data_IF_044796633749
#
_entry.id   IF_044796633749
#
_cell.length_a   1.000
_cell.length_b   1.000
_cell.length_c   1.000
_cell.angle_alpha   90.00
_cell.angle_beta   90.00
_cell.angle_gamma   90.00
#
_symmetry.space_group_name_H-M   'P 1'
#
loop_
_entity.id
_entity.type
_entity.pdbx_description
1 polymer ?
#
# COMPACT_ATOMS: atom_id res chain seq x y z
N UNK A 1 4.95 -10.33 -3.20
CA UNK A 1 6.20 -10.82 -3.39
C UNK A 1 7.08 -10.21 -2.38
N UNK A 2 8.18 -10.47 -1.89
CA UNK A 2 8.84 -9.39 -1.22
C UNK A 2 10.64 -10.20 -1.25
N UNK A 3 11.21 -9.36 -1.12
CA UNK A 3 12.92 -9.50 -0.58
C UNK A 3 13.44 -9.26 0.61
N UNK A 4 13.78 -10.25 1.08
CA UNK A 4 14.59 -9.73 2.57
C UNK A 4 16.51 -10.08 2.31
N UNK A 5 17.13 -9.59 3.00
CA UNK A 5 18.37 -9.03 3.06
C UNK A 5 18.95 -10.03 4.60
N UNK A 6 18.31 -10.19 5.67
CA UNK A 6 18.96 -10.58 6.72
C UNK A 6 19.26 -11.83 7.08
N UNK A 7 18.35 -12.72 6.27
CA UNK A 7 18.51 -14.42 6.31
C UNK A 7 19.24 -15.19 5.06
N UNK A 8 20.25 -14.31 4.80
CA UNK A 8 20.41 -14.77 3.24
C UNK A 8 22.32 -15.64 3.45
N UNK A 9 22.06 -16.49 2.55
CA UNK A 9 23.46 -16.73 2.22
C UNK A 9 24.51 -16.24 1.72
N UNK A 10 26.13 -16.49 2.05
CA UNK A 10 27.07 -15.52 2.03
C UNK A 10 27.11 -15.23 0.05
N UNK A 11 26.97 -16.28 -0.71
CA UNK A 11 27.20 -15.93 -2.20
C UNK A 11 25.66 -15.04 -2.65
N UNK A 12 24.74 -15.18 -1.58
CA UNK A 12 23.28 -13.86 -2.74
C UNK A 12 22.85 -13.14 -2.07
N UNK A 13 22.48 -12.14 -2.98
CA UNK A 13 21.99 -10.63 -2.46
C UNK A 13 20.72 -10.93 -1.43
N UNK A 14 19.85 -11.58 -1.27
CA UNK A 14 18.22 -11.43 -0.86
C UNK A 14 17.98 -12.95 -1.03
N UNK A 15 17.30 -13.00 -0.34
CA UNK A 15 16.18 -14.68 -0.73
C UNK A 15 14.39 -13.28 -1.09
N UNK A 16 14.30 -13.66 -1.91
CA UNK A 16 13.03 -13.46 -2.79
C UNK A 16 12.24 -14.23 -2.28
N UNK A 17 10.79 -14.05 -1.80
CA UNK A 17 9.69 -14.73 -1.20
C UNK A 17 8.62 -14.69 -1.71
N UNK A 18 7.86 -15.23 -3.01
CA UNK A 18 6.46 -15.24 -3.08
C UNK A 18 5.56 -15.99 -2.43
N UNK A 19 4.13 -15.18 -2.01
CA UNK A 19 3.59 -15.61 -1.20
C UNK A 19 1.94 -15.75 -2.33
N UNK A 20 1.45 -16.85 -1.41
CA UNK A 20 0.16 -16.99 -1.78
C UNK A 20 -1.33 -16.51 -0.74
N UNK A 21 -2.18 -15.38 -1.58
CA UNK A 21 -3.22 -15.25 -0.14
C UNK A 21 -3.94 -16.13 -0.72
N UNK A 22 -4.26 -17.71 0.19
CA UNK A 22 -5.38 -18.41 0.19
C UNK A 22 -7.00 -18.11 0.67
N UNK A 23 -7.82 -18.88 0.60
CA UNK A 23 -8.92 -18.85 1.57
C UNK A 23 -8.94 -18.06 2.96
N UNK A 24 -10.43 -17.38 3.50
CA UNK A 24 -10.19 -16.25 4.85
C UNK A 24 -8.22 -15.23 5.00
N UNK A 25 -7.92 -14.47 3.56
CA UNK A 25 -7.00 -13.83 3.55
C UNK A 25 -5.70 -14.22 4.21
N UNK A 26 -5.24 -15.79 4.50
CA UNK A 26 -4.43 -16.41 4.97
C UNK A 26 -3.28 -16.22 3.91
N UNK A 27 -2.16 -15.93 4.18
CA UNK A 27 -0.99 -15.84 3.74
C UNK A 27 -0.12 -16.34 4.20
N UNK A 28 0.72 -17.35 2.69
CA UNK A 28 1.60 -18.45 3.05
C UNK A 28 2.64 -18.15 2.44
N UNK A 29 4.11 -18.80 2.49
CA UNK A 29 4.99 -18.86 1.16
C UNK A 29 4.49 -19.70 0.12
N UNK A 30 4.91 -19.37 -0.74
CA UNK A 30 4.59 -20.46 -1.74
C UNK A 30 5.77 -20.99 -2.52
N UNK A 31 6.90 -19.97 -2.59
CA UNK A 31 8.08 -19.84 -3.36
C UNK A 31 9.21 -19.43 -2.77
N UNK A 32 10.25 -19.94 -2.13
CA UNK A 32 11.77 -19.19 -1.80
C UNK A 32 12.79 -18.96 -2.96
N UNK A 33 13.01 -17.67 -3.49
CA UNK A 33 14.49 -17.28 -4.29
C UNK A 33 15.34 -17.40 -4.02
N UNK A 34 16.66 -17.63 -3.91
CA UNK A 34 18.04 -17.22 -3.67
C UNK A 34 18.75 -16.32 -4.76
N UNK A 35 18.49 -14.81 -4.94
CA UNK A 35 18.58 -13.95 -5.87
C UNK A 35 20.06 -13.55 -5.70
N UNK A 36 21.20 -13.36 -6.88
CA UNK A 36 22.40 -12.64 -6.66
C UNK A 36 22.47 -11.29 -7.23
N UNK A 37 21.41 -9.97 -7.01
CA UNK A 37 21.57 -8.85 -7.63
C UNK A 37 19.79 -8.55 -7.71
N UNK A 38 19.95 -7.11 -7.95
CA UNK A 38 18.55 -6.59 -8.17
C UNK A 38 18.29 -5.52 -9.58
N UNK A 39 18.91 -6.16 -10.64
CA UNK A 39 19.23 -5.70 -11.62
C UNK A 39 17.64 -6.61 -12.33
N UNK A 40 16.96 -6.12 -12.92
CA UNK A 40 16.06 -6.44 -13.96
C UNK A 40 16.35 -8.18 -14.77
N UNK A 41 17.53 -8.09 -15.32
CA UNK A 41 17.97 -9.28 -15.98
C UNK A 41 18.21 -10.31 -14.59
N UNK A 42 18.13 -10.05 -13.83
CA UNK A 42 18.65 -11.27 -12.75
C UNK A 42 17.09 -11.09 -12.61
N UNK A 43 15.96 -10.57 -12.23
CA UNK A 43 14.18 -10.85 -11.95
C UNK A 43 13.88 -11.72 -13.27
N UNK A 44 14.65 -11.32 -14.38
CA UNK A 44 13.75 -11.92 -15.89
C UNK A 44 14.31 -13.63 -15.73
N UNK A 45 15.48 -13.78 -15.20
CA UNK A 45 16.42 -15.13 -15.12
C UNK A 45 15.20 -15.62 -13.94
N UNK A 46 14.78 -15.08 -13.10
CA UNK A 46 14.05 -15.84 -11.86
C UNK A 46 12.76 -16.09 -12.56
N UNK A 47 12.19 -15.38 -12.83
CA UNK A 47 10.61 -15.72 -13.90
C UNK A 47 10.65 -16.77 -14.57
N UNK A 48 11.96 -16.77 -15.83
CA UNK A 48 12.14 -17.79 -16.56
C UNK A 48 12.48 -18.95 -16.08
N UNK A 49 13.28 -18.92 -14.91
CA UNK A 49 13.51 -20.45 -14.03
C UNK A 49 12.01 -21.23 -13.41
N UNK A 50 11.24 -19.77 -12.64
CA UNK A 50 9.88 -20.04 -12.40
C UNK A 50 8.97 -20.55 -13.28
N UNK A 51 8.56 -20.22 -14.17
CA UNK A 51 8.05 -20.70 -15.58
C UNK A 51 8.43 -21.59 -15.77
N UNK A 52 9.60 -22.33 -16.10
CA UNK A 52 9.97 -23.37 -16.39
C UNK A 52 9.76 -24.55 -15.23
N UNK A 53 10.17 -24.51 -13.76
CA UNK A 53 9.18 -25.49 -13.36
C UNK A 53 7.73 -25.55 -13.32
N UNK A 54 7.04 -24.73 -13.23
CA UNK A 54 5.53 -24.85 -13.49
C UNK A 54 5.19 -25.91 -14.56
N UNK A 55 6.02 -25.51 -15.85
CA UNK A 55 5.28 -25.85 -17.10
C UNK A 55 5.80 -27.84 -16.86
N UNK A 56 7.48 -27.73 -15.98
CA UNK A 56 7.57 -28.93 -15.52
C UNK A 56 6.36 -30.42 -15.21
N UNK A 57 6.08 -29.45 -14.72
CA UNK A 57 4.67 -29.96 -13.71
C UNK A 57 3.13 -29.60 -14.20
N UNK A 58 3.82 -29.36 -15.49
CA UNK A 58 2.46 -29.29 -16.70
C UNK A 58 1.26 -28.11 -16.33
N UNK A 59 1.91 -27.62 -15.30
CA UNK A 59 0.87 -25.77 -15.26
C UNK A 59 1.73 -24.97 -15.59
N UNK A 60 1.05 -23.03 -15.19
CA UNK A 60 1.60 -22.27 -15.13
C UNK A 60 1.73 -21.19 -14.18
N UNK A 61 2.95 -20.34 -13.63
CA UNK A 61 2.86 -19.94 -12.54
C UNK A 61 1.81 -19.44 -12.02
N UNK A 62 1.37 -18.63 -13.15
CA UNK A 62 0.35 -17.40 -13.20
C UNK A 62 -0.67 -18.21 -13.97
N UNK A 63 -1.82 -18.91 -13.75
CA UNK A 63 -2.17 -19.49 -14.38
C UNK A 63 -3.94 -18.85 -14.50
N UNK A 64 -4.08 -17.82 -13.42
CA UNK A 64 -5.25 -16.80 -14.16
C UNK A 64 -4.55 -15.50 -13.64
N UNK A 65 -5.62 -14.66 -14.37
CA UNK A 65 -5.52 -12.69 -14.21
C UNK A 65 -5.34 -12.76 -12.46
N UNK A 66 -4.06 -12.47 -11.62
CA UNK A 66 -3.93 -11.96 -10.55
C UNK A 66 -3.34 -11.26 -10.09
N UNK A 67 -3.74 -10.71 -9.05
CA UNK A 67 -3.10 -9.28 -8.61
C UNK A 67 -1.82 -9.38 -7.65
N UNK A 68 -0.99 -9.36 -8.01
CA UNK A 68 0.61 -9.39 -7.05
C UNK A 68 0.88 -8.27 -6.41
N UNK A 69 0.91 -8.16 -4.83
CA UNK A 69 1.47 -7.04 -4.48
C UNK A 69 3.06 -7.60 -4.14
N UNK A 70 3.52 -6.36 -4.59
CA UNK A 70 5.02 -6.39 -4.11
C UNK A 70 5.40 -4.72 -3.49
N UNK A 71 6.64 -4.42 -3.45
CA UNK A 71 7.58 -2.93 -2.84
C UNK A 71 7.55 -2.48 -4.03
N UNK A 72 7.95 -1.26 -3.60
CA UNK A 72 8.04 -0.79 -4.69
C UNK A 72 10.22 -0.64 -5.48
N UNK A 73 9.75 -1.71 -5.73
CA UNK A 73 11.25 -2.10 -6.55
C UNK A 73 11.24 -2.28 -8.02
N UNK A 74 11.81 -1.13 -8.76
CA UNK A 74 11.11 -0.49 -10.49
C UNK A 74 11.78 -2.25 -11.30
N UNK A 75 12.95 -2.69 -11.12
CA UNK A 75 13.72 -3.68 -11.52
C UNK A 75 12.42 -4.76 -11.64
N UNK A 76 12.04 -5.85 -10.55
CA UNK A 76 11.09 -6.54 -10.35
C UNK A 76 9.29 -6.31 -11.04
N UNK A 77 9.14 -5.11 -10.86
CA UNK A 77 7.52 -4.19 -11.42
C UNK A 77 8.14 -4.23 -12.79
N UNK A 78 9.10 -4.08 -13.53
CA UNK A 78 9.12 -4.25 -14.91
C UNK A 78 9.25 -5.45 -15.52
N UNK A 79 10.20 -6.12 -14.49
CA UNK A 79 10.21 -7.60 -15.23
C UNK A 79 8.70 -8.76 -15.26
N UNK A 80 8.15 -8.05 -13.68
CA UNK A 80 6.76 -8.74 -13.92
C UNK A 80 6.06 -8.52 -15.12
N UNK A 81 5.87 -7.11 -15.30
CA UNK A 81 4.99 -6.86 -16.28
C UNK A 81 5.45 -6.73 -18.05
N UNK A 82 6.33 -7.69 -17.79
CA UNK A 82 6.84 -8.01 -19.35
C UNK A 82 6.86 -9.39 -19.53
N UNK A 83 7.06 -10.17 -18.54
CA UNK A 83 7.01 -11.49 -18.29
C UNK A 83 5.31 -11.93 -18.09
N UNK A 84 4.64 -10.72 -17.79
CA UNK A 84 2.93 -11.28 -17.64
C UNK A 84 2.22 -10.36 -17.44
N UNK A 85 1.49 -10.15 -19.07
CA UNK A 85 0.69 -9.15 -19.06
C UNK A 85 -0.43 -8.95 -18.49
N UNK A 86 -1.42 -10.29 -17.89
CA UNK A 86 -2.33 -10.16 -17.81
C UNK A 86 -2.07 -9.66 -16.20
N UNK A 87 -1.16 -9.73 -15.36
CA UNK A 87 -1.10 -9.66 -14.16
C UNK A 87 -1.04 -8.12 -13.31
N UNK A 88 -1.66 -7.95 -12.48
CA UNK A 88 -2.24 -6.89 -12.11
C UNK A 88 -1.16 -6.52 -10.77
N UNK A 89 -0.27 -5.32 -11.46
CA UNK A 89 1.02 -5.17 -10.10
C UNK A 89 0.42 -4.04 -8.88
N UNK A 90 0.31 -4.55 -7.97
CA UNK A 90 0.35 -3.23 -6.68
C UNK A 90 1.26 -3.13 -5.81
N UNK A 91 1.56 -1.84 -5.36
CA UNK A 91 2.84 -1.99 -4.55
C UNK A 91 2.39 -1.49 -3.49
N UNK A 92 2.71 -2.51 -2.16
CA UNK A 92 2.41 -2.49 -0.46
C UNK A 92 2.13 -1.14 0.00
N UNK A 93 0.98 -0.97 0.75
CA UNK A 93 0.81 0.36 1.16
C UNK A 93 1.79 0.02 2.77
N UNK A 94 2.21 -0.31 3.06
CA UNK A 94 3.05 -0.31 4.18
C UNK A 94 4.23 0.29 3.43
N UNK A 95 4.65 -0.63 2.56
CA UNK A 95 6.22 0.43 1.86
C UNK A 95 6.03 1.50 1.22
N UNK A 96 4.84 2.11 1.21
CA UNK A 96 4.75 3.33 0.55
C UNK A 96 4.86 4.20 2.29
N UNK A 97 3.97 3.76 2.94
CA UNK A 97 4.02 4.48 3.97
C UNK A 97 5.38 4.72 4.63
N UNK A 98 6.40 3.76 4.59
CA UNK A 98 7.76 3.51 4.99
C UNK A 98 8.35 5.02 4.43
N UNK A 99 8.73 4.79 2.69
CA UNK A 99 9.05 5.19 2.21
C UNK A 99 8.65 6.88 2.64
N UNK A 100 7.24 7.33 2.71
CA UNK A 100 6.69 8.48 2.74
C UNK A 100 7.33 8.85 4.08
N UNK A 101 7.24 8.16 5.17
CA UNK A 101 8.42 8.40 6.36
C UNK A 101 9.35 8.44 6.69
N UNK A 102 10.14 7.93 5.97
CA UNK A 102 11.45 8.32 5.40
C UNK A 102 12.11 9.61 4.48
N UNK A 103 11.19 10.32 3.71
CA UNK A 103 11.42 10.93 3.34
C UNK A 103 11.10 12.49 3.89
N UNK A 104 9.98 12.05 5.30
CA UNK A 104 9.48 12.94 5.85
C UNK A 104 10.30 13.56 6.96
N UNK A 105 11.12 12.97 7.44
CA UNK A 105 12.21 12.47 8.33
C UNK A 105 12.99 14.00 8.95
N UNK A 106 13.17 14.58 7.87
CA UNK A 106 13.96 15.66 7.91
C UNK A 106 13.13 17.16 7.77
N UNK A 107 12.01 16.67 7.26
CA UNK A 107 10.67 17.96 7.60
C UNK A 107 10.42 18.25 8.69
N UNK A 108 10.05 16.65 9.58
CA UNK A 108 9.74 17.00 10.84
C UNK A 108 10.50 17.14 11.51
N UNK A 109 12.11 16.91 11.52
CA UNK A 109 13.06 17.52 12.29
C UNK A 109 13.06 19.00 12.51
N UNK A 110 12.97 19.44 10.97
CA UNK A 110 12.84 21.35 10.52
C UNK A 110 11.78 22.15 11.56
N UNK A 111 10.78 21.25 11.50
CA UNK A 111 9.46 21.60 12.14
C UNK A 111 9.84 21.46 13.69
N UNK A 112 9.95 20.49 14.04
CA UNK A 112 10.28 20.59 15.44
C UNK A 112 11.45 21.45 16.19
N UNK A 113 12.46 21.66 15.46
CA UNK A 113 13.53 22.72 15.81
C UNK A 113 12.87 24.09 15.68
N UNK A 114 12.08 24.66 14.70
CA UNK A 114 11.94 26.14 14.61
C UNK A 114 10.29 26.44 15.62
N UNK A 115 9.70 25.11 15.80
CA UNK A 115 8.24 25.26 16.35
C UNK A 115 8.59 25.72 17.59
N UNK A 116 9.58 25.11 18.19
CA UNK A 116 10.08 25.15 19.89
C UNK A 116 8.87 23.57 20.46
N UNK A 117 8.67 24.05 21.41
CA UNK A 117 7.81 23.13 22.43
C UNK A 117 6.28 23.44 21.42
N UNK A 118 6.06 23.87 20.88
CA UNK A 118 4.49 23.97 20.46
C UNK A 118 4.10 22.66 20.01
N UNK A 119 3.16 22.25 20.84
CA UNK A 119 2.71 21.10 20.49
C UNK A 119 1.43 20.66 19.48
N UNK A 120 0.70 21.98 19.37
CA UNK A 120 0.13 22.03 18.20
C UNK A 120 0.79 22.34 16.54
N UNK A 121 1.62 23.03 16.73
CA UNK A 121 2.55 22.65 15.39
C UNK A 121 3.17 21.44 15.39
N UNK A 122 3.11 20.77 16.44
CA UNK A 122 3.90 19.51 16.14
C UNK A 122 2.96 18.52 15.83
N UNK A 123 1.98 18.33 16.20
CA UNK A 123 0.21 18.02 15.81
C UNK A 123 -0.04 18.26 14.58
N UNK A 124 -0.42 19.17 13.98
CA UNK A 124 -0.39 19.51 12.73
C UNK A 124 0.53 19.05 11.81
N UNK A 125 1.68 18.87 12.28
CA UNK A 125 2.82 18.24 11.23
C UNK A 125 2.60 16.56 11.06
N UNK A 126 2.54 16.14 12.53
CA UNK A 126 1.84 14.89 12.15
C UNK A 126 1.17 14.89 11.55
N UNK A 127 -0.02 15.43 11.14
CA UNK A 127 -1.09 14.92 10.40
C UNK A 127 -1.52 15.25 9.38
N UNK A 128 -0.41 16.08 8.57
CA UNK A 128 0.08 16.57 7.80
C UNK A 128 0.85 15.28 6.67
N UNK A 129 2.06 14.61 7.53
CA UNK A 129 2.40 13.65 7.17
C UNK A 129 1.37 12.35 6.91
N UNK A 130 0.81 12.12 7.87
CA UNK A 130 -0.41 11.06 8.12
C UNK A 130 -1.05 11.17 6.71
N UNK A 131 -1.47 12.54 6.23
CA UNK A 131 -2.70 12.58 4.49
C UNK A 131 -1.89 11.70 4.10
N UNK A 132 0.00 12.21 3.54
CA UNK A 132 0.31 12.08 2.70
C UNK A 132 0.83 10.68 2.72
N UNK A 133 0.84 9.59 3.60
CA UNK A 133 0.85 8.39 3.63
C UNK A 133 -0.54 7.68 3.37
N UNK A 134 -1.57 8.32 3.76
CA UNK A 134 -2.83 7.67 3.40
C UNK A 134 -3.29 8.07 1.54
N UNK A 135 -2.16 8.17 1.02
CA UNK A 135 -3.17 8.88 -0.28
C UNK A 135 -3.19 7.82 -0.94
N UNK A 136 -2.51 6.44 -0.87
CA UNK A 136 -2.44 5.35 -1.46
C UNK A 136 -4.30 4.76 -1.47
N UNK A 137 -4.93 4.98 -0.32
CA UNK A 137 -6.61 4.54 0.13
C UNK A 137 -7.26 5.53 -1.12
N UNK A 138 -6.87 6.88 -1.83
CA UNK A 138 -7.85 7.19 -2.54
C UNK A 138 -7.84 6.70 -4.01
N UNK A 139 -8.81 6.35 -4.24
CA UNK A 139 -8.65 6.26 -5.69
C UNK A 139 -8.08 6.51 -6.85
N UNK A 140 -7.62 5.71 -7.88
CA UNK A 140 -6.34 6.57 -8.30
C UNK A 140 -7.18 7.64 -9.39
N UNK A 141 -8.06 7.86 -9.64
CA UNK A 141 -8.71 8.90 -10.48
C UNK A 141 -8.23 10.52 -9.53
N UNK A 142 -8.20 10.02 -8.26
CA UNK A 142 -8.23 11.35 -7.61
C UNK A 142 -7.30 11.71 -6.87
N UNK A 143 -5.96 10.84 -6.97
CA UNK A 143 -4.38 10.89 -6.90
C UNK A 143 -4.03 11.98 -7.88
N UNK A 144 -3.74 12.90 -7.63
CA UNK A 144 -3.47 14.16 -8.50
C UNK A 144 -2.89 14.85 -8.24
N UNK A 145 -1.83 16.14 -8.65
CA UNK A 145 -0.82 16.88 -7.88
C UNK A 145 -1.72 17.77 -7.16
N UNK A 146 -2.88 18.41 -7.19
CA UNK A 146 -3.50 19.03 -7.07
C UNK A 146 -4.71 18.37 -5.47
N UNK A 147 -4.56 17.68 -4.99
CA UNK A 147 -4.76 16.81 -4.18
C UNK A 147 -3.43 16.95 -3.32
N UNK A 148 -2.45 16.50 -3.61
CA UNK A 148 -1.38 16.56 -2.61
C UNK A 148 -0.86 18.22 -2.57
N UNK A 149 -1.07 19.25 -3.26
CA UNK A 149 -1.16 20.55 -2.94
C UNK A 149 -2.17 21.27 -1.95
N UNK A 150 -3.41 20.52 -1.96
CA UNK A 150 -4.42 20.86 -1.28
C UNK A 150 -3.65 20.21 0.64
N UNK A 151 -3.45 19.22 0.88
CA UNK A 151 -2.79 18.40 1.94
C UNK A 151 -1.65 19.89 2.24
N UNK A 152 -0.75 20.02 1.23
CA UNK A 152 0.39 21.26 1.51
C UNK A 152 -0.54 22.34 2.10
N UNK A 153 -1.66 23.46 1.50
CA UNK A 153 -1.86 24.09 1.73
C UNK A 153 -2.85 24.63 2.53
N UNK A 154 -3.31 23.11 3.23
CA UNK A 154 -4.09 23.08 5.14
C UNK A 154 -2.87 23.26 6.23
N UNK A 155 -1.91 22.66 5.65
CA UNK A 155 -0.19 23.26 6.40
C UNK A 155 -0.41 24.52 6.65
N UNK A 156 0.00 25.27 5.24
CA UNK A 156 0.30 26.47 5.34
C UNK A 156 -0.70 27.35 5.84
N UNK A 157 -1.87 27.14 6.10
CA UNK A 157 -2.82 27.43 6.50
C UNK A 157 -3.04 27.80 8.23
N UNK A 158 -2.24 26.94 8.84
CA UNK A 158 -2.22 26.49 9.86
C UNK A 158 -1.34 26.77 10.60
N UNK A 159 0.09 26.74 9.64
CA UNK A 159 1.68 26.33 9.78
C UNK A 159 2.21 28.28 10.92
N UNK A 160 2.90 28.17 11.47
CA UNK A 160 3.67 29.63 11.62
C UNK A 160 4.39 29.45 10.29
N UNK A 161 4.64 30.97 10.36
CA UNK A 161 5.62 31.44 8.97
C UNK A 161 6.71 30.79 9.05
N UNK A 162 7.46 31.03 9.98
CA UNK A 162 8.85 29.84 10.13
C UNK A 162 9.09 28.79 9.51
N UNK A 163 8.06 27.96 9.44
CA UNK A 163 7.88 26.61 8.78
C UNK A 163 6.87 26.27 7.93
N UNK A 164 6.22 27.17 7.69
CA UNK A 164 5.12 27.52 6.49
C UNK A 164 5.69 26.43 5.16
N UNK A 165 6.68 26.81 4.53
CA UNK A 165 7.43 25.56 3.57
C UNK A 165 8.14 24.67 3.46
N UNK A 166 7.84 24.04 4.76
CA UNK A 166 8.91 23.33 5.50
C UNK A 166 8.07 21.29 4.67
N UNK A 167 7.15 21.67 4.33
CA UNK A 167 6.60 19.96 3.48
C UNK A 167 6.68 20.55 1.82
N UNK A 168 7.07 21.72 1.40
CA UNK A 168 7.22 21.95 -0.40
C UNK A 168 8.23 20.51 -0.63
N UNK A 169 9.27 20.25 -0.13
CA UNK A 169 10.45 19.22 -0.77
C UNK A 169 9.44 17.91 -0.69
N UNK A 170 8.22 17.63 0.53
CA UNK A 170 8.17 16.03 0.53
C UNK A 170 6.64 16.27 -0.79
N UNK A 171 6.55 17.46 -1.08
CA UNK A 171 5.02 17.33 -1.83
C UNK A 171 5.81 17.43 -3.44
N UNK A 172 6.93 17.89 -3.52
CA UNK A 172 8.02 17.89 -5.20
C UNK A 172 8.23 16.26 -4.91
N UNK A 173 8.53 16.22 -4.36
CA UNK A 173 9.58 14.56 -4.18
C UNK A 173 7.72 13.86 -4.40
N UNK A 174 7.20 13.32 -3.59
CA UNK A 174 5.86 12.19 -4.14
C UNK A 174 4.83 12.99 -5.30
N UNK A 175 5.01 14.21 -5.45
CA UNK A 175 4.56 15.09 -7.19
C UNK A 175 5.26 13.68 -8.05
N UNK A 176 6.62 14.27 -7.72
CA UNK A 176 7.97 13.73 -8.92
C UNK A 176 7.84 12.00 -8.95
N UNK A 177 7.93 11.96 -7.96
CA UNK A 177 8.04 10.34 -8.13
C UNK A 177 7.08 9.45 -8.14
N UNK A 178 5.92 9.81 -7.44
CA UNK A 178 4.09 8.78 -7.51
C UNK A 178 3.13 9.18 -8.56
N UNK A 179 3.52 10.89 -8.87
CA UNK A 179 2.12 11.24 -9.71
C UNK A 179 2.20 11.18 -10.92
N UNK A 180 3.54 12.03 -11.07
CA UNK A 180 3.99 12.70 -12.71
C UNK A 180 3.37 14.51 -12.43
N UNK A 181 3.92 14.74 -13.17
CA UNK A 181 3.61 16.17 -13.62
C UNK A 181 2.75 16.82 -15.14
N UNK A 182 1.90 17.36 -14.97
CA UNK A 182 1.06 17.23 -16.47
C UNK A 182 2.72 17.96 -17.91
N UNK A 183 2.93 17.28 -18.85
CA UNK A 183 4.12 17.58 -19.83
C UNK A 183 3.37 18.91 -20.73
N UNK A 184 4.06 19.38 -20.74
CA UNK A 184 4.39 20.74 -21.78
C UNK A 184 3.17 19.66 -23.39
N UNK A 185 3.81 18.82 -23.55
CA UNK A 185 3.70 18.31 -25.00
C UNK A 185 1.79 17.73 -25.28
N UNK A 186 1.36 17.42 -23.69
CA UNK A 186 0.30 17.18 -23.68
C UNK A 186 0.00 15.70 -23.08
N UNK A 187 1.48 14.95 -23.27
CA UNK A 187 1.52 13.47 -22.79
C UNK A 187 1.12 13.06 -21.66
N UNK A 188 1.02 12.22 -21.38
CA UNK A 188 0.88 11.87 -19.70
C UNK A 188 1.75 11.89 -18.61
N UNK A 189 1.65 12.42 -17.70
CA UNK A 189 2.57 12.36 -17.01
C UNK A 189 3.11 10.63 -16.36
N UNK A 190 4.69 10.87 -16.66
CA UNK A 190 5.40 9.48 -16.56
C UNK A 190 6.14 9.45 -15.25
N UNK A 191 5.93 9.50 -14.20
CA UNK A 191 6.21 9.51 -12.61
C UNK A 191 6.89 8.28 -12.92
N UNK A 192 7.81 7.59 -11.55
CA UNK A 192 8.68 5.90 -12.01
C UNK A 192 7.90 5.56 -11.26
N UNK A 193 6.34 5.50 -10.35
CA UNK A 193 5.55 4.95 -9.87
C UNK A 193 4.42 5.87 -10.01
N UNK A 194 4.00 5.23 -11.55
CA UNK A 194 2.33 5.64 -11.36
C UNK A 194 1.32 5.89 -10.46
N UNK A 195 -0.06 6.50 -9.87
CA UNK A 195 -1.07 5.96 -9.57
C UNK A 195 -1.68 4.68 -9.23
N UNK A 196 -1.82 4.20 -10.77
CA UNK A 196 -2.33 2.69 -11.05
C UNK A 196 -1.72 1.18 -10.07
N UNK A 197 0.15 1.92 -9.61
CA UNK A 197 0.46 0.81 -9.13
C UNK A 197 0.17 0.79 -7.76
N UNK A 198 -0.17 1.78 -7.24
CA UNK A 198 0.28 1.95 -5.74
C UNK A 198 -1.44 2.57 -4.91
N UNK A 199 -2.35 3.10 -5.80
CA UNK A 199 -3.60 2.94 -5.63
C UNK A 199 -3.67 1.98 -5.09
N UNK A 200 -4.49 1.13 -3.41
CA UNK A 200 -5.29 0.41 -3.10
C UNK A 200 -6.49 0.66 -2.73
N UNK A 201 -7.28 1.23 -2.96
CA UNK A 201 -8.62 1.75 -2.90
C UNK A 201 -9.57 0.73 -3.25
N UNK A 202 -10.38 0.70 -2.03
CA UNK A 202 -11.46 -0.84 -2.19
C UNK A 202 -10.55 -2.00 -1.83
N UNK A 203 -9.51 -2.58 -2.42
CA UNK A 203 -8.62 -3.58 -1.82
C UNK A 203 -8.90 -4.23 0.03
N UNK A 204 -9.46 -5.16 0.05
CA UNK A 204 -8.64 -6.35 1.14
C UNK A 204 -7.71 -5.98 1.25
N UNK A 205 -7.18 -6.57 0.60
CA UNK A 205 -5.51 -6.90 0.65
C UNK A 205 -4.80 -6.21 0.31
N UNK A 206 -3.94 -5.26 1.26
CA UNK A 206 -2.98 -3.85 0.91
C UNK A 206 -2.08 -4.17 1.48
N UNK A 207 -1.66 -4.75 2.31
CA UNK A 207 -0.22 -5.01 2.46
C UNK A 207 0.36 -5.91 2.32
N UNK A 208 1.86 -6.66 2.36
CA UNK A 208 2.38 -7.98 2.58
C UNK A 208 3.02 -8.12 3.99
N UNK A 209 2.12 -7.75 5.10
CA UNK A 209 2.35 -8.06 6.38
C UNK A 209 2.56 -9.48 6.68
N UNK A 210 2.25 -10.63 6.07
CA UNK A 210 2.14 -11.77 6.22
C UNK A 210 3.73 -12.24 5.43
N UNK A 211 4.41 -11.56 4.47
CA UNK A 211 5.61 -11.88 4.45
C UNK A 211 6.68 -10.81 5.31
N UNK A 212 6.04 -9.73 6.13
CA UNK A 212 7.11 -9.38 6.82
C UNK A 212 6.81 -9.85 8.34
N UNK A 213 5.83 -10.69 8.39
CA UNK A 213 5.87 -11.48 9.52
C UNK A 213 7.16 -13.30 9.28
N UNK A 214 7.21 -13.21 8.34
CA UNK A 214 7.61 -14.51 7.86
C UNK A 214 9.35 -13.86 7.87
N UNK A 215 10.06 -13.27 7.07
CA UNK A 215 10.72 -12.11 7.32
C UNK A 215 11.39 -12.40 8.82
N UNK A 216 10.93 -11.52 9.86
CA UNK A 216 11.18 -11.54 10.94
C UNK A 216 11.21 -13.31 11.72
N UNK A 217 10.33 -13.85 11.24
CA UNK A 217 10.67 -15.73 11.81
C UNK A 217 11.55 -16.12 11.33
N UNK A 218 12.25 -15.53 9.77
CA UNK A 218 13.31 -16.39 9.29
C UNK A 218 14.66 -15.72 9.73
N UNK A 219 14.31 -14.87 10.53
CA UNK A 219 15.46 -14.04 11.22
C UNK A 219 16.02 -14.15 12.57
N UNK A 220 17.16 -15.13 12.60
CA UNK A 220 17.30 -15.80 13.71
C UNK A 220 17.57 -14.70 14.97
N UNK A 221 17.79 -13.62 14.70
CA UNK A 221 18.35 -12.88 16.01
C UNK A 221 19.90 -12.40 16.33
N UNK A 222 20.65 -13.45 15.19
CA UNK A 222 21.77 -13.82 15.47
C UNK A 222 22.65 -13.65 14.87
N UNK A 223 23.62 -12.41 15.22
CA UNK A 223 24.43 -11.90 14.62
C UNK A 223 25.83 -13.03 13.95
N UNK A 224 25.28 -13.71 13.09
CA UNK A 224 26.18 -14.79 12.23
C UNK A 224 25.11 -15.53 10.97
N UNK A 225 26.04 -16.21 9.45
CA UNK A 225 24.94 -16.23 8.56
C UNK A 225 25.10 -17.73 8.75
N UNK A 226 24.03 -18.44 8.49
CA UNK A 226 23.33 -19.41 8.40
C UNK A 226 24.17 -20.78 8.00
N UNK A 227 24.59 -21.53 7.87
CA UNK A 227 25.21 -22.73 7.49
C UNK A 227 23.84 -23.18 6.68
N UNK A 228 23.66 -23.70 5.01
CA UNK A 228 23.20 -24.24 4.02
C UNK A 228 21.86 -25.17 4.69
N UNK A 229 22.99 -25.75 5.60
CA UNK A 229 21.82 -26.87 6.00
C UNK A 229 21.01 -26.52 6.71
N UNK A 230 21.26 -25.65 7.93
CA UNK A 230 19.74 -24.77 8.61
C UNK A 230 19.08 -24.01 7.84
N UNK A 231 19.91 -22.91 7.12
CA UNK A 231 18.55 -22.32 6.27
C UNK A 231 18.13 -23.22 5.30
N UNK A 232 18.08 -24.56 5.53
CA UNK A 232 17.10 -25.42 4.40
C UNK A 232 16.26 -25.72 5.12
N UNK A 233 16.61 -25.77 6.26
CA UNK A 233 15.74 -26.56 7.72
C UNK A 233 15.20 -25.72 8.13
N UNK A 234 14.95 -24.44 8.26
CA UNK A 234 14.31 -23.88 8.44
C UNK A 234 13.14 -23.26 7.31
N UNK A 235 13.66 -23.32 5.82
CA UNK A 235 12.81 -23.08 4.95
C UNK A 235 11.89 -24.09 4.70
N UNK A 236 12.09 -25.26 5.29
CA UNK A 236 10.92 -26.50 5.23
C UNK A 236 10.39 -26.76 6.63
N UNK A 237 10.70 -26.21 7.37
CA UNK A 237 9.92 -25.65 8.79
C UNK A 237 8.66 -24.65 8.34
N UNK A 238 8.98 -23.96 7.49
CA UNK A 238 8.26 -22.53 7.06
C UNK A 238 7.08 -23.00 6.17
N UNK A 239 7.45 -24.09 5.49
CA UNK A 239 6.83 -24.35 4.68
C UNK A 239 5.59 -25.66 5.31
N UNK A 240 5.85 -26.42 6.49
CA UNK A 240 5.13 -27.31 7.08
C UNK A 240 4.49 -26.56 7.98
N UNK A 241 4.80 -25.24 8.56
CA UNK A 241 4.07 -24.58 9.20
C UNK A 241 2.73 -23.60 8.04
N UNK A 242 3.47 -23.76 6.87
CA UNK A 242 2.11 -23.18 5.58
C UNK A 242 1.21 -23.90 5.54
N UNK A 243 1.72 -25.35 5.18
CA UNK A 243 0.51 -26.63 5.12
C UNK A 243 -0.79 -26.49 6.28
N UNK A 244 -0.31 -26.63 7.83
CA UNK A 244 -0.96 -26.62 8.70
C UNK A 244 -2.01 -25.71 9.20
N UNK A 245 -1.33 -24.25 8.16
CA UNK A 245 -2.09 -23.39 8.07
C UNK A 245 -3.32 -23.03 7.00
N UNK A 246 -3.32 -23.99 6.51
CA UNK A 246 -4.11 -24.00 5.10
C UNK A 246 -4.88 -25.20 5.66
N UNK A 247 -4.54 -26.16 6.46
CA UNK A 247 -5.58 -27.13 6.85
C UNK A 247 -6.22 -26.60 7.91
N UNK A 248 -6.08 -25.77 8.82
CA UNK A 248 -7.07 -25.10 9.72
C UNK A 248 -7.16 -23.70 9.42
N UNK A 249 -6.85 -22.84 8.92
CA UNK A 249 -7.34 -21.70 8.96
C UNK A 249 -8.05 -21.01 7.88
N UNK A 250 -8.21 -21.98 6.75
CA UNK A 250 -8.99 -22.34 5.45
C UNK A 250 -10.30 -22.85 5.24
N UNK A 251 -10.16 -23.49 6.35
CA UNK A 251 -11.89 -23.97 6.49
C UNK A 251 -12.63 -23.27 6.14
N UNK A 252 -14.00 -23.78 5.57
CA UNK A 252 -15.19 -22.75 5.43
C UNK A 252 -15.67 -22.04 6.77
N UNK A 253 -15.72 -22.86 7.93
CA UNK A 253 -16.19 -22.77 8.89
C UNK A 253 -15.22 -21.41 10.02
N UNK A 254 -13.96 -21.21 9.57
CA UNK A 254 -12.99 -20.75 9.95
C UNK A 254 -13.62 -18.77 9.53
N UNK A 255 -13.88 -18.48 10.72
CA UNK A 255 -14.69 -16.95 10.15
C UNK A 255 -13.32 -16.05 9.54
N UNK A 256 -13.63 -15.70 8.60
CA UNK A 256 -12.36 -14.91 7.98
C UNK A 256 -12.55 -13.56 8.80
N UNK A 257 -11.23 -13.59 8.85
CA UNK A 257 -10.84 -12.02 10.25
C UNK A 257 -10.72 -11.45 9.07
N UNK A 258 -12.20 -10.54 8.63
CA UNK A 258 -12.87 -9.28 7.55
C UNK A 258 -12.26 -8.50 9.23
N UNK A 259 -11.02 -7.54 8.79
CA UNK A 259 -11.22 -6.89 9.69
C UNK A 259 -11.97 -5.91 9.63
N UNK A 260 -12.67 -5.40 11.09
CA UNK A 260 -13.55 -4.36 11.21
C UNK A 260 -13.43 -2.92 10.34
N UNK A 261 -11.75 -2.80 10.24
CA UNK A 261 -10.61 -1.53 9.50
C UNK A 261 -11.35 -1.46 7.86
N UNK A 262 -11.48 -2.75 7.17
CA UNK A 262 -11.53 -3.05 5.87
C UNK A 262 -13.19 -2.65 5.93
N UNK A 263 -14.17 -2.58 6.74
CA UNK A 263 -15.76 -2.30 6.83
C UNK A 263 -15.89 -0.82 7.28
N UNK A 264 -14.57 -0.06 8.10
CA UNK A 264 -14.81 1.16 8.45
C UNK A 264 -14.18 1.58 7.07
N UNK A 265 -13.11 1.67 6.56
CA UNK A 265 -12.61 1.96 5.17
C UNK A 265 -13.53 2.10 3.79
N UNK A 266 -14.42 0.98 3.91
CA UNK A 266 -15.52 0.98 2.80
C UNK A 266 -16.22 2.05 3.16
N UNK A 267 -16.74 2.62 4.42
CA UNK A 267 -17.57 3.39 5.25
C UNK A 267 -17.33 4.71 4.41
N UNK A 268 -16.09 5.00 4.65
CA UNK A 268 -15.49 6.39 4.26
C UNK A 268 -15.11 6.77 3.04
N UNK A 269 -15.15 5.53 2.54
CA UNK A 269 -14.67 5.59 1.27
C UNK A 269 -16.26 6.11 1.00
N UNK A 270 -17.48 5.37 0.79
CA UNK A 270 -18.73 5.45 0.18
C UNK A 270 -19.49 7.40 0.31
N UNK A 271 -18.71 7.61 1.50
CA UNK A 271 -18.96 9.11 2.20
C UNK A 271 -18.02 10.21 1.39
N UNK A 272 -17.07 9.96 0.85
CA UNK A 272 -16.24 10.54 -0.24
C UNK A 272 -16.96 10.54 -1.62
N UNK A 273 -18.02 9.39 -1.74
CA UNK A 273 -18.23 9.01 -3.23
C UNK A 273 -19.34 9.98 -2.89
N UNK A 274 -20.18 10.13 -2.02
CA UNK A 274 -21.50 10.66 -2.04
C UNK A 274 -21.05 12.16 -1.71
N UNK A 275 -20.46 12.74 -1.68
CA UNK A 275 -19.94 14.07 -1.41
C UNK A 275 -20.35 14.46 0.36
N UNK A 276 -19.88 13.53 1.18
CA UNK A 276 -20.73 13.60 2.73
C UNK A 276 -19.01 13.98 3.64
N UNK A 277 -18.00 13.69 2.72
CA UNK A 277 -16.31 14.24 3.10
C UNK A 277 -15.89 14.76 2.34
N UNK A 278 -15.00 15.75 2.74
CA UNK A 278 -14.09 16.11 1.97
C UNK A 278 -12.88 15.59 1.34
N UNK A 279 -12.17 15.35 0.64
CA UNK A 279 -10.37 14.71 0.40
C UNK A 279 -9.58 14.68 1.60
N UNK A 280 -9.91 15.69 2.25
CA UNK A 280 -8.69 15.55 3.50
C UNK A 280 -9.37 15.20 4.91
N UNK A 281 -10.42 15.20 5.13
CA UNK A 281 -11.41 14.19 6.31
C UNK A 281 -11.11 12.97 5.60
N UNK A 282 -11.19 12.50 4.34
CA UNK A 282 -11.15 11.32 4.24
C UNK A 282 -9.86 11.06 4.55
N UNK A 283 -8.86 11.58 4.12
CA UNK A 283 -7.05 10.97 4.58
C UNK A 283 -6.93 11.18 5.82
N UNK A 284 -7.98 12.17 6.40
CA UNK A 284 -7.84 11.37 7.94
C UNK A 284 -8.25 10.71 9.12
N UNK A 285 -9.67 10.32 7.90
CA UNK A 285 -9.76 9.14 8.79
C UNK A 285 -9.30 8.01 8.70
N UNK A 286 -9.13 7.75 7.23
CA UNK A 286 -8.30 6.40 6.87
C UNK A 286 -7.17 6.26 8.23
N UNK A 287 -6.34 7.44 7.92
CA UNK A 287 -5.50 7.75 9.23
C UNK A 287 -5.77 7.06 10.72
N UNK A 288 -6.90 7.88 10.99
CA UNK A 288 -7.79 6.97 12.42
C UNK A 288 -8.10 5.69 12.43
N UNK A 289 -8.44 4.87 11.15
CA UNK A 289 -9.02 3.79 11.35
C UNK A 289 -7.41 3.00 11.64
N UNK A 290 -6.71 3.38 10.15
CA UNK A 290 -5.47 2.12 10.58
C UNK A 290 -4.96 1.84 11.62
N UNK A 291 -5.14 3.40 12.73
CA UNK A 291 -4.25 3.50 14.02
C UNK A 291 -5.13 2.63 14.78
N UNK A 292 -6.45 2.86 15.07
CA UNK A 292 -7.19 2.39 15.96
C UNK A 292 -6.71 0.49 16.10
N UNK A 293 -6.52 0.54 17.45
CA UNK A 293 -5.85 -0.98 17.96
C UNK A 293 -7.01 -1.75 18.79
N UNK A 294 -8.65 -1.78 18.54
CA UNK A 294 -9.52 -2.56 18.77
C UNK A 294 -10.51 -2.59 17.84
N UNK A 295 -11.15 -3.69 17.75
CA UNK A 295 -12.33 -3.69 17.27
C UNK A 295 -13.38 -2.69 17.53
N UNK A 296 -13.80 -2.50 19.33
CA UNK A 296 -14.51 -1.60 19.92
C UNK A 296 -14.77 -0.23 19.07
N UNK A 297 -13.61 0.13 19.41
CA UNK A 297 -13.05 1.65 18.63
C UNK A 297 -13.23 1.61 17.09
N UNK A 298 -13.03 0.40 16.51
CA UNK A 298 -13.29 0.26 15.11
C UNK A 298 -15.15 0.36 14.75
N UNK A 299 -15.81 0.06 15.62
CA UNK A 299 -16.99 -0.43 15.56
C UNK A 299 -17.36 1.10 15.67
N UNK A 300 -17.18 1.79 16.76
CA UNK A 300 -17.47 2.85 17.34
C UNK A 300 -17.47 3.95 16.52
N UNK A 301 -16.38 3.84 15.27
CA UNK A 301 -15.77 4.76 14.46
C UNK A 301 -16.83 4.97 13.44
N UNK A 302 -17.46 3.24 12.69
CA UNK A 302 -18.09 2.73 11.56
C UNK A 302 -19.65 4.03 12.06
N UNK A 303 -20.05 3.65 13.41
CA UNK A 303 -21.70 4.28 13.91
C UNK A 303 -21.33 5.27 13.60
N UNK A 304 -20.94 6.18 14.03
CA UNK A 304 -20.39 7.92 14.01
C UNK A 304 -20.17 8.20 12.35
N UNK A 305 -19.96 7.81 11.42
CA UNK A 305 -19.72 7.59 10.09
C UNK A 305 -20.76 7.39 9.01
N UNK A 306 -21.50 6.13 9.66
CA UNK A 306 -22.33 6.11 8.78
C UNK A 306 -23.80 7.00 9.14
N UNK A 307 -23.90 7.73 10.05
CA UNK A 307 -24.69 8.79 10.26
C UNK A 307 -24.29 10.28 9.88
N UNK A 308 -23.41 10.21 9.14
CA UNK A 308 -23.14 11.44 8.88
C UNK A 308 -23.23 12.56 7.63
N UNK A 309 -23.99 13.10 7.92
CA UNK A 309 -25.28 14.27 6.71
C UNK A 309 -24.06 14.78 5.82
N UNK A 310 -24.49 15.41 4.73
CA UNK A 310 -23.61 15.83 3.60
C UNK A 310 -23.32 17.12 4.41
N UNK A 311 -22.05 17.49 4.11
CA UNK A 311 -21.79 18.63 4.29
C UNK A 311 -21.98 20.08 3.18
N UNK A 312 -22.67 21.02 3.66
CA UNK A 312 -22.88 22.59 2.89
C UNK A 312 -21.89 22.35 2.16
N UNK A 313 -21.47 22.51 0.70
CA UNK A 313 -20.31 23.24 -0.42
C UNK A 313 -19.72 24.13 -0.04
N UNK A 314 -18.79 24.25 0.02
CA UNK A 314 -17.62 24.79 -1.31
C UNK A 314 -16.21 23.85 -1.58
N UNK A 315 -16.23 24.50 -2.91
CA UNK A 315 -15.21 23.67 -3.63
C UNK A 315 -15.17 22.55 -3.91
N UNK A 316 -16.45 22.11 -4.41
CA UNK A 316 -16.52 20.46 -4.95
C UNK A 316 -16.51 20.12 -6.48
N UNK A 317 -16.55 21.19 -7.43
CA UNK A 317 -17.09 20.88 -9.10
C UNK A 317 -16.26 19.69 -9.65
N UNK A 318 -14.97 19.85 -9.17
CA UNK A 318 -13.46 19.21 -9.78
C UNK A 318 -13.77 17.86 -9.61
N UNK A 319 -14.08 17.45 -8.03
CA UNK A 319 -14.23 16.14 -7.00
C UNK A 319 -15.41 15.65 -7.08
N UNK A 320 -16.45 16.56 -7.30
CA UNK A 320 -18.01 15.49 -8.00
C UNK A 320 -17.83 15.10 -9.43
N UNK A 321 -17.03 15.42 -10.59
CA UNK A 321 -17.44 15.25 -11.57
C UNK A 321 -16.25 14.00 -11.73
N UNK A 322 -15.54 14.24 -11.37
CA UNK A 322 -14.27 12.66 -10.78
C UNK A 322 -14.57 11.32 -10.23
N UNK A 323 -15.50 11.66 -9.06
CA UNK A 323 -16.15 10.88 -8.03
C UNK A 323 -17.73 9.89 -8.28
N UNK A 324 -18.38 11.19 -9.14
CA UNK A 324 -19.51 10.57 -10.18
C UNK A 324 -19.49 9.85 -12.10
N UNK A 325 -17.92 10.53 -11.96
CA UNK A 325 -17.46 9.32 -13.06
C UNK A 325 -17.17 7.99 -12.57
N UNK A 326 -16.30 7.93 -11.32
CA UNK A 326 -15.79 6.42 -10.85
C UNK A 326 -16.81 5.82 -10.81
N UNK A 327 -17.89 6.53 -10.24
CA UNK A 327 -19.50 5.66 -9.32
C UNK A 327 -19.71 5.15 -10.09
N UNK A 328 -20.15 5.75 -11.60
CA UNK A 328 -20.63 4.84 -12.93
C UNK A 328 -19.79 3.78 -13.34
N UNK A 329 -18.77 4.25 -12.99
CA UNK A 329 -17.60 2.77 -13.66
C UNK A 329 -17.61 1.65 -12.88
N UNK A 330 -17.76 2.12 -11.68
CA UNK A 330 -17.74 1.17 -10.50
C UNK A 330 -19.18 0.10 -10.66
N UNK A 331 -20.57 1.13 -11.18
CA UNK A 331 -21.61 0.73 -10.72
C UNK A 331 -22.04 0.52 -12.39
N UNK A 332 -22.02 -0.08 -13.49
CA UNK A 332 -22.46 0.08 -14.73
C UNK A 332 -23.75 0.01 -15.24
N UNK A 333 -24.85 -0.75 -14.01
CA UNK A 333 -26.49 -1.12 -14.01
C UNK A 333 -27.15 0.35 -13.51
N UNK A 334 -26.66 1.99 -13.10
CA UNK A 334 -27.23 3.04 -13.33
C UNK A 334 -28.59 2.93 -12.81
N UNK A 335 -28.67 1.97 -11.64
CA UNK A 335 -30.21 1.54 -10.56
C UNK A 335 -29.51 2.26 -9.48
N UNK A 336 -30.02 3.51 -9.08
CA UNK A 336 -30.19 4.30 -7.82
C UNK A 336 -30.91 3.92 -7.61
N UNK A 337 -31.47 2.87 -6.86
CA UNK A 337 -32.95 2.59 -5.73
C UNK A 337 -32.70 4.01 -5.10
N UNK A 338 -33.97 4.57 -5.12
CA UNK A 338 -34.23 5.75 -4.39
C UNK A 338 -35.06 5.14 -3.05
N UNK A 339 -35.12 6.37 -1.94
CA UNK A 339 -35.33 5.77 -1.15
C UNK A 339 -36.50 5.09 -0.41
#
# INVERSE_FOLDING_TARGET
>A
ADGTFSCVLTDYTQLYIFHAVVANNVTVPALFCLVKGKKKQTYDKLLELVEGIAEDDGTTFFKRPVTLMCDFEDSFIKAIQQHYGSVEVKCCLFHFTKNIREKAKETMAKVKAAAGESAEVCKLAKKTKRRFMMLPLLPEELITPEVVRLVVNDWRAGAPDVVKDAFDGLEKTVVRTYIGTPRRDRRPPRPRFPPSLWSVSGRSVRTNNGAESLHSALNPGTKGKLSLRRFLHRLEEKMDDARDRIDTECQPESRPATPEKNRALAVVLDNLFRGRQGVLEFLDSCGSILWLNSAEKVRQFIAREVDRQPERQQSQDFLENAARNLYFRLHPTGQLSSP
#
